data_IF_991343160638
#
_entry.id   IF_991343160638
#
_cell.length_a   1.000
_cell.length_b   1.000
_cell.length_c   1.000
_cell.angle_alpha   90.00
_cell.angle_beta   90.00
_cell.angle_gamma   90.00
#
_symmetry.space_group_name_H-M   'P 1'
#
loop_
_entity.id
_entity.type
_entity.pdbx_description
1 polymer ?
#
# COMPACT_ATOMS: atom_id res chain seq x y z
N UNK A 1 -13.01 -13.15 -3.00
CA UNK A 1 -14.20 -13.70 -2.58
C UNK A 1 -13.45 -14.08 -0.73
N UNK A 2 -14.81 -13.30 0.28
CA UNK A 2 -13.74 -13.60 1.23
C UNK A 2 -14.57 -15.24 1.80
N UNK A 3 -13.88 -16.02 3.10
CA UNK A 3 -14.47 -17.22 3.26
C UNK A 3 -14.20 -18.34 2.62
N UNK A 4 -13.88 -18.06 0.83
CA UNK A 4 -13.74 -19.78 0.00
C UNK A 4 -12.85 -19.76 -0.57
N UNK A 5 -12.04 -18.31 -0.49
CA UNK A 5 -10.84 -17.79 -1.07
C UNK A 5 -9.47 -19.04 -0.27
N UNK A 6 -8.54 -19.23 -1.55
CA UNK A 6 -7.45 -20.08 -0.49
C UNK A 6 -6.15 -19.12 -0.86
N UNK A 7 -6.32 -18.10 -1.56
CA UNK A 7 -4.87 -17.01 -1.88
C UNK A 7 -5.72 -15.27 -1.32
N UNK A 8 -6.00 -15.49 0.56
CA UNK A 8 -6.78 -14.32 1.33
C UNK A 8 -5.15 -13.41 2.06
N UNK A 9 -5.25 -12.34 1.21
CA UNK A 9 -4.56 -11.28 2.64
C UNK A 9 -5.97 -11.20 3.98
N UNK A 10 -5.10 -10.70 4.60
CA UNK A 10 -3.41 -10.49 5.24
C UNK A 10 -3.16 -11.81 5.44
N UNK A 11 -1.42 -11.95 5.03
CA UNK A 11 -0.96 -13.07 5.76
C UNK A 11 0.26 -12.92 6.61
N UNK A 12 0.83 -13.96 7.73
CA UNK A 12 1.99 -13.45 8.46
C UNK A 12 3.20 -13.85 7.39
N UNK A 13 3.98 -13.12 7.39
CA UNK A 13 5.27 -13.13 6.81
C UNK A 13 6.63 -13.24 7.50
N UNK A 14 7.01 -14.69 7.33
CA UNK A 14 7.79 -15.04 8.63
C UNK A 14 9.04 -15.53 7.60
N UNK A 15 10.33 -15.42 7.88
CA UNK A 15 11.54 -15.47 7.67
C UNK A 15 11.86 -17.11 7.19
N UNK A 16 11.36 -17.85 8.00
CA UNK A 16 11.32 -19.32 8.28
C UNK A 16 10.72 -19.68 6.38
N UNK A 17 9.93 -19.28 5.76
CA UNK A 17 9.34 -19.36 4.82
C UNK A 17 9.48 -18.76 3.47
N UNK A 18 10.23 -17.58 3.65
CA UNK A 18 10.28 -16.85 2.43
C UNK A 18 11.40 -17.31 1.48
N UNK A 19 10.92 -17.70 0.17
CA UNK A 19 12.19 -17.95 -1.02
C UNK A 19 12.72 -16.68 -0.99
N UNK A 20 14.11 -16.68 -1.28
CA UNK A 20 15.05 -15.41 -1.94
C UNK A 20 14.95 -15.59 -3.15
N UNK A 21 14.34 -14.79 -3.73
CA UNK A 21 14.52 -14.52 -5.39
C UNK A 21 15.40 -13.36 -5.96
N UNK A 22 16.77 -13.65 -6.08
CA UNK A 22 17.61 -12.44 -6.90
C UNK A 22 17.49 -11.91 -7.83
N UNK A 23 16.40 -12.46 -9.03
CA UNK A 23 15.54 -12.06 -10.28
C UNK A 23 14.71 -11.07 -9.52
N UNK A 24 14.08 -10.72 -8.82
CA UNK A 24 12.89 -10.12 -8.31
C UNK A 24 13.72 -8.16 -8.23
N UNK A 25 14.80 -8.48 -8.24
CA UNK A 25 15.61 -6.90 -8.06
C UNK A 25 14.97 -5.98 -6.89
N UNK A 26 15.35 -4.87 -7.15
CA UNK A 26 14.48 -3.64 -6.47
C UNK A 26 13.13 -2.90 -7.06
N UNK A 27 12.41 -2.58 -6.13
CA UNK A 27 11.14 -2.32 -6.34
C UNK A 27 11.46 -1.00 -7.00
N UNK A 28 10.79 -0.77 -8.08
CA UNK A 28 10.74 0.25 -9.32
C UNK A 28 9.82 0.93 -9.21
N UNK A 29 10.03 2.31 -8.36
CA UNK A 29 8.87 3.35 -8.32
C UNK A 29 9.07 4.73 -8.83
N UNK A 30 8.13 5.35 -9.16
CA UNK A 30 8.28 6.86 -9.88
C UNK A 30 7.26 7.80 -9.28
N UNK A 31 6.90 8.11 -8.06
CA UNK A 31 5.68 8.75 -7.79
C UNK A 31 6.13 10.61 -7.91
N UNK A 32 5.14 11.49 -8.18
CA UNK A 32 5.05 12.61 -8.68
C UNK A 32 3.90 13.41 -7.66
N UNK A 33 4.31 14.37 -7.19
CA UNK A 33 3.04 15.18 -6.57
C UNK A 33 1.93 14.95 -7.38
N UNK A 34 1.09 14.85 -6.62
CA UNK A 34 -0.34 15.25 -7.19
C UNK A 34 -1.84 15.68 -6.69
N UNK A 35 -2.48 15.85 -7.16
CA UNK A 35 -3.91 16.55 -6.53
C UNK A 35 -4.16 14.76 -5.63
N UNK A 36 -5.06 14.85 -4.39
CA UNK A 36 -5.79 14.18 -4.07
C UNK A 36 -6.64 14.53 -3.04
N UNK A 37 -7.97 13.69 -3.06
CA UNK A 37 -9.33 14.07 -1.77
C UNK A 37 -8.73 12.98 -1.04
N UNK A 38 -9.09 13.53 0.70
CA UNK A 38 -9.51 12.87 1.45
C UNK A 38 -10.37 12.20 1.92
N UNK A 39 -10.73 11.07 2.10
CA UNK A 39 -11.85 10.60 2.37
C UNK A 39 -12.14 9.31 3.19
N UNK A 40 -13.21 9.93 4.71
CA UNK A 40 -13.23 8.94 5.09
C UNK A 40 -14.24 7.87 4.82
N UNK A 41 -14.34 6.42 4.92
CA UNK A 41 -15.27 5.70 3.88
C UNK A 41 -15.46 5.32 4.90
N UNK A 42 -15.83 5.49 6.09
CA UNK A 42 -16.98 4.44 7.40
C UNK A 42 -15.83 4.01 7.99
N UNK A 43 -14.71 2.95 7.41
CA UNK A 43 -14.07 1.92 7.65
C UNK A 43 -12.28 2.10 7.62
N UNK A 44 -11.91 3.33 6.71
CA UNK A 44 -10.87 3.63 6.94
C UNK A 44 -11.03 4.84 6.33
N UNK A 45 -9.46 5.42 6.44
CA UNK A 45 -9.00 7.01 5.53
C UNK A 45 -8.37 6.44 4.67
N UNK A 46 -8.97 7.15 3.40
CA UNK A 46 -8.58 7.45 2.00
C UNK A 46 -7.69 8.24 1.78
N UNK A 47 -6.41 8.25 1.09
CA UNK A 47 -6.24 9.74 -0.32
C UNK A 47 -6.63 9.11 -1.73
N UNK A 48 -7.67 9.83 -2.18
CA UNK A 48 -7.58 8.88 -4.05
C UNK A 48 -7.36 10.18 -4.55
N UNK A 49 -6.41 9.85 -5.55
CA UNK A 49 -5.98 10.74 -6.80
C UNK A 49 -7.29 10.94 -7.80
N UNK A 50 -7.04 12.15 -8.23
CA UNK A 50 -7.84 12.62 -9.37
C UNK A 50 -7.46 12.71 -10.59
N UNK A 51 -7.83 12.49 -11.72
CA UNK A 51 -7.55 12.93 -13.00
C UNK A 51 -6.79 12.00 -14.08
N UNK A 52 -6.08 10.33 -13.21
CA UNK A 52 -4.98 9.94 -14.01
C UNK A 52 -4.25 10.12 -14.81
N UNK A 53 -4.02 11.32 -14.32
CA UNK A 53 -2.03 11.15 -13.98
C UNK A 53 -1.54 12.68 -13.38
N UNK A 54 -0.73 12.31 -12.56
CA UNK A 54 0.93 13.27 -12.17
C UNK A 54 1.93 12.80 -11.28
N UNK A 55 1.63 10.99 -11.75
CA UNK A 55 2.64 10.40 -10.59
C UNK A 55 2.59 9.01 -10.56
N UNK A 56 3.80 8.30 -11.39
CA UNK A 56 3.85 7.13 -11.85
C UNK A 56 3.95 6.05 -10.65
N UNK A 57 3.23 5.26 -10.77
CA UNK A 57 3.36 4.50 -9.88
C UNK A 57 4.53 3.40 -9.62
N UNK A 58 4.37 1.89 -9.78
CA UNK A 58 5.27 0.97 -9.90
C UNK A 58 5.76 0.02 -11.21
N UNK A 59 6.72 -0.19 -11.52
CA UNK A 59 7.10 -1.35 -12.41
C UNK A 59 7.15 -2.46 -12.05
N UNK A 60 6.44 -3.58 -12.33
CA UNK A 60 6.25 -5.24 -12.20
C UNK A 60 6.98 -6.18 -13.52
N UNK A 61 7.67 -6.34 -13.97
CA UNK A 61 8.40 -7.45 -14.53
C UNK A 61 7.69 -6.48 -16.08
N UNK A 62 8.31 -5.58 -16.39
CA UNK A 62 7.72 -4.18 -17.29
C UNK A 62 6.46 -4.09 -17.51
N UNK A 63 5.72 -4.34 -16.76
CA UNK A 63 4.27 -3.92 -16.28
C UNK A 63 4.10 -2.58 -15.73
N UNK A 64 3.37 -1.31 -15.56
CA UNK A 64 3.41 -0.50 -15.34
C UNK A 64 2.00 -0.36 -14.62
N UNK A 65 2.10 -0.41 -12.91
CA UNK A 65 0.63 -0.40 -12.34
C UNK A 65 0.78 1.43 -12.07
N UNK A 66 -0.42 1.90 -12.24
CA UNK A 66 -0.50 3.44 -11.97
C UNK A 66 -1.58 3.46 -10.48
N UNK A 67 -0.38 4.29 -9.46
CA UNK A 67 -1.34 4.85 -8.14
C UNK A 67 -2.93 5.52 -7.80
N UNK A 68 -3.39 4.53 -7.40
CA UNK A 68 -4.84 5.19 -7.29
C UNK A 68 -5.46 5.57 -6.35
N UNK A 69 -5.19 5.19 -5.33
CA UNK A 69 -5.21 5.49 -4.00
C UNK A 69 -4.17 5.11 -2.62
N UNK A 70 -4.71 6.02 -1.65
CA UNK A 70 -3.79 5.37 -0.46
C UNK A 70 -4.71 5.35 1.02
N UNK A 71 -4.17 3.83 1.42
CA UNK A 71 -4.96 3.74 2.62
C UNK A 71 -4.43 3.40 3.91
N UNK A 72 -5.07 3.80 5.14
CA UNK A 72 -4.38 2.92 6.35
C UNK A 72 -5.38 2.34 7.50
N UNK A 73 -4.72 0.98 7.62
CA UNK A 73 -5.38 0.29 9.12
C UNK A 73 -4.66 -0.10 10.05
N UNK A 74 -5.05 0.49 11.52
CA UNK A 74 -5.19 0.60 13.04
C UNK A 74 -5.65 -0.96 13.52
N UNK A 75 -4.90 -1.80 13.80
CA UNK A 75 -3.50 -2.01 14.16
C UNK A 75 -3.13 -2.74 12.27
N UNK A 76 -2.00 -2.99 12.10
CA UNK A 76 -1.42 -3.56 10.69
C UNK A 76 -2.49 -5.00 10.75
N UNK A 77 -2.78 -5.41 9.09
CA UNK A 77 -3.39 -6.42 8.65
C UNK A 77 -2.54 -7.39 8.81
N UNK A 78 -1.18 -7.84 8.32
CA UNK A 78 0.13 -8.10 7.87
C UNK A 78 0.59 -7.98 9.12
N UNK A 79 0.81 -9.59 9.70
CA UNK A 79 2.28 -9.49 10.54
C UNK A 79 3.52 -9.91 10.26
N UNK A 80 4.76 -9.71 10.51
CA UNK A 80 6.14 -10.19 10.48
C UNK A 80 6.33 -10.87 11.67
N UNK A 81 6.82 -12.03 11.16
CA UNK A 81 7.54 -13.54 12.54
C UNK A 81 6.34 -13.01 13.29
N UNK A 82 4.64 -13.30 13.23
CA UNK A 82 3.46 -12.98 14.23
C UNK A 82 3.46 -11.94 14.43
N UNK A 83 4.50 -10.82 14.52
CA UNK A 83 4.20 -9.60 15.55
C UNK A 83 3.35 -8.55 14.73
N UNK A 84 2.10 -7.84 15.12
CA UNK A 84 1.38 -6.84 14.54
C UNK A 84 2.01 -5.66 14.50
N UNK A 85 1.80 -4.89 13.59
CA UNK A 85 2.68 -3.20 13.73
C UNK A 85 1.20 -2.44 14.48
N UNK A 86 1.64 -1.25 14.90
CA UNK A 86 0.54 -0.07 14.94
C UNK A 86 -0.29 0.22 14.01
N UNK A 87 0.25 0.75 12.92
CA UNK A 87 -0.59 1.28 11.42
C UNK A 87 0.12 0.25 10.15
N UNK A 88 -0.35 0.00 8.99
CA UNK A 88 -0.27 -0.66 8.06
C UNK A 88 -0.76 0.53 6.89
N UNK A 89 0.14 1.13 6.06
CA UNK A 89 -0.18 1.97 4.89
C UNK A 89 -0.51 1.31 3.50
N UNK A 90 -1.43 1.38 2.90
CA UNK A 90 -1.51 0.19 1.19
C UNK A 90 -2.19 1.84 0.43
N UNK A 91 -0.62 1.53 -0.28
CA UNK A 91 -0.66 2.19 -1.75
C UNK A 91 -1.38 1.22 -2.62
N UNK A 92 -2.40 1.43 -3.34
CA UNK A 92 -3.18 0.44 -4.11
C UNK A 92 -2.88 0.75 -5.64
N UNK A 93 -2.52 0.41 -6.37
CA UNK A 93 -2.03 0.38 -7.80
C UNK A 93 -2.60 -0.09 -8.77
N UNK A 94 -2.79 -0.19 -10.03
CA UNK A 94 -3.54 -0.53 -11.66
C UNK A 94 -3.18 -0.57 -12.66
N UNK A 95 -3.16 -1.65 -13.17
CA UNK A 95 -3.03 -1.74 -14.54
C UNK A 95 -3.55 -0.79 -15.50
N UNK A 96 -3.20 -1.13 -17.20
CA UNK A 96 -3.77 -0.61 -17.94
C UNK A 96 -5.44 -1.62 -18.15
N UNK A 97 -4.77 -2.83 -18.13
CA UNK A 97 -5.53 -4.29 -17.97
C UNK A 97 -6.33 -4.63 -16.82
N UNK A 98 -6.23 -3.43 -15.86
CA UNK A 98 -7.17 -3.44 -15.09
C UNK A 98 -6.65 -4.79 -13.37
N UNK A 99 -5.11 -4.86 -13.70
CA UNK A 99 -4.64 -5.92 -12.70
C UNK A 99 -4.30 -4.89 -11.43
N UNK A 100 -4.64 -5.24 -10.28
CA UNK A 100 -3.98 -4.78 -9.08
C UNK A 100 -2.65 -5.08 -8.63
N UNK A 101 -1.98 -4.22 -7.75
CA UNK A 101 -0.63 -4.48 -7.14
C UNK A 101 -0.87 -3.59 -5.52
N UNK A 102 -0.69 -3.86 -4.93
CA UNK A 102 -0.77 -3.02 -3.24
C UNK A 102 0.46 -3.41 -2.86
N UNK A 103 1.33 -2.57 -2.39
CA UNK A 103 2.57 -2.21 -1.61
C UNK A 103 2.61 -1.78 -0.67
N UNK A 104 3.04 -2.15 0.74
CA UNK A 104 2.29 -1.85 2.43
C UNK A 104 3.58 -1.69 2.74
N UNK A 105 3.48 -0.73 3.72
CA UNK A 105 4.59 0.39 4.96
C UNK A 105 3.71 -0.14 6.20
N UNK A 106 4.53 -0.65 6.81
CA UNK A 106 4.21 -0.69 8.11
C UNK A 106 5.10 0.28 9.03
N UNK A 107 4.22 0.55 10.45
CA UNK A 107 4.45 1.70 10.88
C UNK A 107 5.20 1.36 12.54
N UNK A 108 6.16 2.20 13.49
CA UNK A 108 6.54 1.93 14.73
C UNK A 108 6.05 3.29 15.15
N UNK A 109 5.94 3.18 16.81
CA UNK A 109 5.99 4.53 17.16
C UNK A 109 6.82 5.00 17.05
N UNK A 110 7.15 6.16 17.27
CA UNK A 110 8.21 6.80 16.93
C UNK A 110 8.00 8.47 16.38
N UNK A 111 9.57 9.07 15.68
CA UNK A 111 9.09 10.16 14.59
C UNK A 111 7.43 10.37 14.07
N UNK A 112 7.07 11.31 13.78
CA UNK A 112 5.73 11.43 13.22
C UNK A 112 6.68 11.48 11.28
N UNK A 113 5.38 11.09 10.36
CA UNK A 113 5.52 10.77 9.31
C UNK A 113 5.09 11.67 8.66
N UNK A 114 5.83 12.36 7.55
CA UNK A 114 5.23 13.51 6.43
C UNK A 114 4.28 13.10 5.92
N UNK A 115 4.04 12.40 5.76
CA UNK A 115 2.71 12.07 4.57
C UNK A 115 1.56 12.15 5.26
N UNK A 116 1.78 11.52 6.76
CA UNK A 116 0.60 11.33 7.76
C UNK A 116 0.16 12.54 8.43
N UNK A 117 1.07 13.44 8.80
CA UNK A 117 1.43 14.84 9.01
C UNK A 117 0.53 15.40 8.03
N UNK A 118 0.45 15.33 6.60
CA UNK A 118 -0.16 16.29 5.48
C UNK A 118 -1.82 15.95 5.42
N UNK A 119 -2.30 14.70 5.97
CA UNK A 119 -3.09 14.50 6.02
C UNK A 119 -4.47 14.65 7.11
N UNK A 120 -3.54 14.64 8.41
CA UNK A 120 -4.27 14.77 9.67
C UNK A 120 -4.53 16.85 10.05
N UNK A 121 -3.79 17.27 8.78
CA UNK A 121 -3.52 18.81 9.02
C UNK A 121 -4.64 19.65 8.71
N UNK A 122 -6.06 19.05 7.94
CA UNK A 122 -7.01 19.18 7.26
C UNK A 122 -8.09 19.46 8.64
N UNK A 123 -8.15 19.85 9.67
CA UNK A 123 -8.96 19.49 11.06
C UNK A 123 -9.19 21.40 11.38
#
# INVERSE_FOLDING_TARGET
MCGKGTMQSPIDLTDKRVLIDHHLGSLHSHYLPSNATIKNRGHDIMLKFEGGNAGLGITINGTEYQLQQIHWHSPSEHTINGKRFFLEEHMVHQSKDGRNAVVAFFYKLGRPDHCLLSVTAIS
#
